data_IF_592588608500
#
_entry.id   IF_592588608500
#
_cell.length_a   1.000
_cell.length_b   1.000
_cell.length_c   1.000
_cell.angle_alpha   90.00
_cell.angle_beta   90.00
_cell.angle_gamma   90.00
#
_symmetry.space_group_name_H-M   'P 1'
#
loop_
_entity.id
_entity.type
_entity.pdbx_description
1 polymer ?
#
# COMPACT_ATOMS: atom_id res chain seq x y z
N UNK A 1 4.13 21.48 -3.90
CA UNK A 1 3.43 20.13 -2.97
C UNK A 1 3.79 20.21 -1.25
N UNK A 2 2.93 19.89 -0.43
CA UNK A 2 2.74 20.02 0.84
C UNK A 2 3.80 18.20 1.08
N UNK A 3 3.63 17.62 0.17
CA UNK A 3 4.91 16.36 0.76
C UNK A 3 4.70 15.55 -0.95
N UNK A 4 4.77 14.25 -0.78
CA UNK A 4 4.77 13.35 -1.72
C UNK A 4 4.60 11.99 -1.34
N UNK A 5 3.83 11.15 -2.27
CA UNK A 5 3.38 9.53 -1.92
C UNK A 5 4.36 8.65 -3.05
N UNK A 6 4.95 8.23 -2.51
CA UNK A 6 5.65 7.08 -3.28
C UNK A 6 4.87 6.09 -3.72
N UNK A 7 4.49 6.09 -5.04
CA UNK A 7 3.91 5.00 -5.66
C UNK A 7 4.69 3.55 -6.12
N UNK A 8 4.02 2.95 -4.70
CA UNK A 8 4.76 0.85 -5.25
C UNK A 8 3.92 0.28 -4.74
N UNK A 9 2.86 0.10 -5.83
CA UNK A 9 1.65 -0.67 -6.27
C UNK A 9 1.64 -0.97 -7.35
N UNK A 10 0.08 -1.42 -7.96
CA UNK A 10 -0.18 -1.69 -8.90
C UNK A 10 0.57 -1.83 -10.45
N UNK A 11 1.89 -3.32 -10.19
CA UNK A 11 2.55 -3.46 -10.92
C UNK A 11 3.46 -2.48 -11.57
N UNK A 12 3.80 -1.30 -10.54
CA UNK A 12 4.50 -0.40 -11.17
C UNK A 12 6.26 -0.51 -11.14
N UNK A 13 6.76 0.56 -11.67
CA UNK A 13 8.53 -0.08 -11.29
C UNK A 13 9.09 -0.48 -9.74
N UNK A 14 8.81 0.28 -8.88
CA UNK A 14 8.75 -0.51 -7.64
C UNK A 14 8.09 -1.68 -7.10
N UNK A 15 7.22 -2.16 -7.55
CA UNK A 15 6.47 -3.57 -7.53
C UNK A 15 7.16 -4.40 -8.27
N UNK A 16 7.48 -4.00 -9.76
CA UNK A 16 8.32 -4.70 -10.45
C UNK A 16 10.22 -5.33 -10.20
N UNK A 17 10.35 -4.61 -9.42
CA UNK A 17 11.63 -4.70 -9.11
C UNK A 17 11.84 -5.52 -7.86
N UNK A 18 10.52 -5.57 -7.17
CA UNK A 18 10.48 -6.63 -6.35
C UNK A 18 11.03 -8.09 -6.56
N UNK A 19 11.51 -8.28 -7.68
CA UNK A 19 12.17 -9.64 -8.29
C UNK A 19 13.90 -9.46 -8.48
N UNK A 20 14.80 -10.21 -6.94
CA UNK A 20 15.92 -11.06 -7.52
C UNK A 20 16.30 -12.04 -6.55
N UNK A 21 16.37 -13.55 -6.37
CA UNK A 21 17.46 -14.00 -6.13
C UNK A 21 17.41 -15.39 -7.03
N UNK A 22 16.35 -15.70 -7.42
CA UNK A 22 16.80 -17.31 -7.42
C UNK A 22 15.67 -18.08 -9.17
N UNK A 23 14.90 -17.50 -9.55
CA UNK A 23 13.48 -18.16 -10.31
C UNK A 23 13.38 -17.65 -12.01
N UNK A 24 13.68 -18.24 -12.32
CA UNK A 24 13.90 -18.45 -13.79
C UNK A 24 12.87 -18.70 -15.09
N UNK A 25 11.09 -17.90 -14.27
CA UNK A 25 10.18 -17.96 -14.85
C UNK A 25 9.37 -16.79 -14.93
N UNK A 26 8.72 -16.50 -16.22
CA UNK A 26 8.04 -15.13 -15.83
C UNK A 26 6.66 -15.03 -15.18
N UNK A 27 6.58 -13.76 -14.56
CA UNK A 27 5.38 -13.31 -14.17
C UNK A 27 5.23 -13.32 -12.82
N UNK A 28 6.15 -14.15 -11.77
CA UNK A 28 5.58 -14.02 -10.15
C UNK A 28 6.75 -13.94 -9.32
N UNK A 29 6.37 -12.96 -8.28
CA UNK A 29 7.32 -12.65 -7.16
C UNK A 29 7.15 -13.74 -5.81
N UNK A 30 8.56 -13.92 -5.40
CA UNK A 30 8.18 -14.96 -4.28
C UNK A 30 9.91 -15.64 -4.04
N UNK A 31 10.81 -14.18 -3.91
CA UNK A 31 12.11 -14.69 -3.31
C UNK A 31 12.25 -14.16 -1.86
N UNK A 32 13.58 -13.83 -1.20
CA UNK A 32 13.80 -13.52 0.38
C UNK A 32 13.40 -12.22 0.05
N UNK A 33 11.69 -11.94 0.36
CA UNK A 33 11.14 -10.78 0.85
C UNK A 33 11.94 -9.53 1.23
N UNK A 34 13.15 -9.97 2.13
CA UNK A 34 14.42 -8.50 2.73
C UNK A 34 14.79 -7.72 1.22
N UNK A 35 15.41 -9.15 0.89
CA UNK A 35 16.41 -8.85 -0.62
C UNK A 35 15.65 -8.29 -1.50
N UNK A 36 13.97 -8.30 -1.65
CA UNK A 36 13.10 -7.84 -3.06
C UNK A 36 13.26 -6.32 -2.76
N UNK A 37 13.02 -6.24 -1.03
CA UNK A 37 12.06 -5.30 -0.84
C UNK A 37 13.35 -3.56 -0.87
N UNK A 38 14.56 -3.96 -0.88
CA UNK A 38 15.66 -3.45 -0.64
C UNK A 38 15.82 -2.17 -0.95
N UNK A 39 15.36 -2.13 -2.54
CA UNK A 39 15.53 -0.86 -3.57
C UNK A 39 14.28 -0.17 -2.79
N UNK A 40 12.92 -0.54 -3.02
CA UNK A 40 11.76 0.26 -2.41
C UNK A 40 12.55 0.66 -0.61
N UNK A 41 12.83 0.31 0.39
CA UNK A 41 13.69 1.18 1.35
C UNK A 41 14.49 1.98 1.01
N UNK A 42 15.22 1.68 0.07
CA UNK A 42 16.18 2.62 -0.68
C UNK A 42 15.68 4.11 -0.87
N UNK A 43 14.66 4.03 -2.00
CA UNK A 43 14.12 5.37 -2.39
C UNK A 43 13.20 5.94 -1.20
N UNK A 44 12.94 5.01 -0.05
CA UNK A 44 11.69 6.08 0.86
C UNK A 44 13.43 6.43 1.62
N UNK A 45 14.49 5.73 2.10
CA UNK A 45 14.88 6.58 2.59
C UNK A 45 15.73 7.86 2.28
N UNK A 46 15.89 7.67 0.87
CA UNK A 46 16.42 8.80 0.22
C UNK A 46 15.64 10.14 0.19
N UNK A 47 14.25 9.55 -0.14
CA UNK A 47 13.58 11.09 -0.10
C UNK A 47 13.09 11.01 1.51
N UNK A 48 12.95 10.44 2.43
CA UNK A 48 13.21 11.00 3.69
C UNK A 48 13.95 11.83 4.25
N UNK A 49 15.08 11.62 3.79
CA UNK A 49 16.47 12.70 3.59
C UNK A 49 16.48 14.15 3.24
N UNK A 50 15.94 13.91 1.83
CA UNK A 50 15.85 15.18 1.25
C UNK A 50 14.91 16.42 1.78
N UNK A 51 13.41 15.60 2.01
CA UNK A 51 12.25 16.36 2.29
C UNK A 51 11.96 16.01 4.06
N UNK A 52 12.34 15.21 4.45
CA UNK A 52 11.68 14.96 5.86
C UNK A 52 10.69 13.95 5.90
N UNK A 53 10.78 13.16 7.12
CA UNK A 53 9.64 11.65 7.04
C UNK A 53 8.03 12.67 7.12
N UNK A 54 7.96 13.58 7.63
CA UNK A 54 6.46 14.09 7.97
C UNK A 54 5.91 14.85 6.64
N UNK A 55 6.87 14.22 5.82
CA UNK A 55 5.86 14.87 4.88
C UNK A 55 6.14 13.66 3.28
N UNK A 56 6.51 12.69 3.93
CA UNK A 56 6.25 11.23 2.97
C UNK A 56 5.40 10.39 3.14
N UNK A 57 4.76 9.83 2.20
CA UNK A 57 3.86 8.57 2.36
C UNK A 57 4.69 7.51 1.55
N UNK A 58 3.65 6.26 1.26
CA UNK A 58 3.54 5.66 0.38
C UNK A 58 2.51 5.13 0.04
N UNK A 59 2.34 4.33 -0.80
CA UNK A 59 1.35 3.56 -1.44
C UNK A 59 1.74 2.20 -1.76
N UNK A 60 0.85 1.30 -2.00
CA UNK A 60 0.83 -0.14 -1.60
C UNK A 60 -0.34 -0.89 -1.91
N UNK A 61 -0.34 -1.78 -3.16
CA UNK A 61 -1.29 -2.46 -3.62
C UNK A 61 -1.47 -3.67 -3.65
N UNK A 62 -0.82 -4.50 -2.49
CA UNK A 62 -0.26 -6.02 -2.36
C UNK A 62 -1.51 -6.95 -2.99
N UNK A 63 -2.59 -6.91 -3.10
CA UNK A 63 -3.51 -7.59 -4.13
C UNK A 63 -4.02 -7.09 -4.96
N UNK A 64 -3.18 -6.19 -6.01
CA UNK A 64 -3.52 -6.10 -6.85
C UNK A 64 -2.70 -6.84 -7.72
N UNK A 65 -3.69 -7.12 -9.27
CA UNK A 65 -2.87 -7.85 -10.34
C UNK A 65 -2.92 -7.03 -11.56
N UNK A 66 -2.07 -7.11 -12.50
CA UNK A 66 -1.61 -5.63 -13.09
C UNK A 66 -0.71 -6.40 -14.16
N UNK A 67 -1.18 -6.46 -15.42
CA UNK A 67 -0.37 -6.78 -16.81
C UNK A 67 -0.19 -8.59 -16.41
N UNK A 68 -1.03 -9.10 -15.94
CA UNK A 68 -0.58 -10.60 -15.51
C UNK A 68 0.70 -10.59 -14.75
N UNK A 69 0.92 -9.75 -13.89
CA UNK A 69 2.01 -9.32 -12.36
C UNK A 69 1.06 -9.67 -11.18
N UNK A 70 1.50 -10.70 -10.34
CA UNK A 70 0.81 -10.64 -8.44
C UNK A 70 1.98 -10.81 -7.54
N UNK A 71 1.71 -10.32 -6.53
CA UNK A 71 2.53 -10.74 -5.58
C UNK A 71 1.95 -12.16 -5.17
N UNK A 72 2.86 -13.26 -4.91
CA UNK A 72 2.77 -14.65 -4.08
C UNK A 72 1.90 -14.72 -2.91
N UNK A 73 2.43 -14.33 -2.80
CA UNK A 73 2.37 -13.72 -0.95
C UNK A 73 1.65 -12.87 -0.25
N UNK A 74 0.94 -11.73 -0.64
CA UNK A 74 0.78 -10.21 -0.69
C UNK A 74 0.30 -10.38 0.78
N UNK A 75 -0.39 -10.97 1.60
CA UNK A 75 -0.42 -11.28 3.16
C UNK A 75 1.15 -10.86 3.88
N UNK A 76 2.07 -11.78 3.55
CA UNK A 76 3.18 -11.88 3.85
C UNK A 76 3.80 -10.34 3.87
N UNK A 77 3.87 -10.01 2.33
CA UNK A 77 4.80 -8.45 1.90
C UNK A 77 4.23 -7.25 2.56
N UNK A 78 2.79 -7.15 2.52
CA UNK A 78 1.60 -6.37 2.98
C UNK A 78 2.60 -6.26 4.42
N UNK A 79 2.27 -7.01 5.40
CA UNK A 79 2.75 -7.15 6.84
C UNK A 79 4.01 -6.72 7.03
N UNK A 80 5.24 -7.29 5.96
CA UNK A 80 6.15 -7.30 6.08
C UNK A 80 6.70 -5.35 5.42
N UNK A 81 5.99 -4.83 4.39
CA UNK A 81 6.30 -3.49 4.47
C UNK A 81 5.42 -2.67 5.60
N UNK A 82 4.71 -3.26 5.91
CA UNK A 82 4.17 -2.22 7.06
C UNK A 82 4.97 -2.27 8.34
N UNK A 83 5.86 -3.13 8.94
CA UNK A 83 6.48 -3.48 9.90
C UNK A 83 7.76 -2.58 9.42
N UNK A 84 8.57 -3.10 7.81
CA UNK A 84 9.73 -2.23 7.82
C UNK A 84 9.99 -0.61 7.56
N UNK A 85 8.39 0.00 7.38
CA UNK A 85 8.45 1.30 7.07
C UNK A 85 8.16 2.41 8.11
N UNK A 86 7.64 1.36 9.45
CA UNK A 86 8.25 2.20 10.81
C UNK A 86 9.16 2.71 10.72
N UNK A 87 10.27 2.13 10.45
CA UNK A 87 11.59 2.64 10.52
C UNK A 87 12.09 3.99 10.52
N UNK A 88 11.64 4.40 8.88
CA UNK A 88 11.75 5.74 8.33
C UNK A 88 10.54 6.31 9.04
N UNK A 89 9.74 6.31 10.11
CA UNK A 89 8.90 7.42 10.87
C UNK A 89 8.28 8.17 9.62
N UNK A 90 7.72 7.53 8.09
CA UNK A 90 7.04 8.26 7.48
C UNK A 90 5.64 8.29 7.68
N UNK A 91 5.09 9.51 7.07
CA UNK A 91 3.87 9.89 7.43
C UNK A 91 2.68 9.25 7.50
N UNK A 92 2.44 8.38 6.23
CA UNK A 92 1.39 7.21 6.13
C UNK A 92 2.21 6.45 5.32
N UNK A 93 0.64 5.58 5.41
CA UNK A 93 0.64 4.46 4.53
C UNK A 93 -0.28 4.38 3.73
N UNK A 94 -1.07 4.40 2.56
CA UNK A 94 -1.61 4.36 1.32
C UNK A 94 -1.83 2.58 1.07
N UNK A 95 -2.93 1.97 1.42
CA UNK A 95 -2.89 0.98 1.09
C UNK A 95 -4.30 0.51 0.42
N UNK A 96 -4.19 -0.49 -0.87
CA UNK A 96 -5.65 -0.59 -1.94
C UNK A 96 -6.13 -1.93 -1.26
N UNK A 97 -7.44 -2.04 -0.93
CA UNK A 97 -7.98 -3.05 -0.91
C UNK A 97 -8.18 -4.26 -1.53
N UNK A 98 -8.27 -5.48 -1.53
CA UNK A 98 -8.76 -6.56 -3.41
C UNK A 98 -9.72 -6.04 -3.49
N UNK A 99 -9.66 -5.82 -4.99
CA UNK A 99 -10.52 -5.65 -5.73
C UNK A 99 -12.19 -6.28 -5.27
N UNK A 100 -13.23 -6.01 -5.15
CA UNK A 100 -14.58 -6.48 -4.72
C UNK A 100 -14.49 -7.43 -5.88
N UNK A 101 -14.39 -7.51 -6.86
CA UNK A 101 -14.47 -8.46 -8.09
C UNK A 101 -14.06 -9.72 -8.04
N UNK A 102 -12.65 -9.55 -7.91
CA UNK A 102 -11.90 -10.31 -7.90
C UNK A 102 -11.51 -10.68 -5.87
N UNK A 103 -12.06 -10.77 -5.01
CA UNK A 103 -11.87 -10.90 -3.48
C UNK A 103 -11.32 -11.93 -3.65
N UNK A 104 -9.87 -11.92 -3.80
CA UNK A 104 -9.09 -12.94 -3.57
C UNK A 104 -8.01 -12.32 -1.75
N UNK A 105 -8.75 -12.33 -0.83
CA UNK A 105 -8.60 -11.97 0.17
C UNK A 105 -9.57 -12.29 1.00
N UNK A 106 -9.28 -12.47 2.59
CA UNK A 106 -9.80 -12.79 3.69
C UNK A 106 -10.75 -11.40 3.92
N UNK A 107 -11.99 -11.33 4.68
CA UNK A 107 -12.66 -10.35 5.18
C UNK A 107 -11.31 -9.71 6.39
N UNK A 108 -11.39 -8.17 5.95
CA UNK A 108 -10.45 -7.32 7.09
C UNK A 108 -8.73 -7.40 6.45
N UNK A 109 -8.62 -7.76 4.90
CA UNK A 109 -7.56 -8.11 4.72
C UNK A 109 -6.59 -7.17 4.75
N UNK A 110 -6.71 -5.58 5.04
CA UNK A 110 -5.80 -4.50 5.92
C UNK A 110 -5.18 -4.73 6.86
N UNK A 111 -6.48 -5.17 7.95
CA UNK A 111 -6.09 -4.85 9.86
C UNK A 111 -4.94 -5.62 10.02
N UNK A 112 -4.26 -6.61 9.70
CA UNK A 112 -3.24 -6.84 10.16
C UNK A 112 -1.75 -5.61 9.90
N UNK A 113 -2.01 -5.20 8.73
CA UNK A 113 -1.26 -3.99 7.75
C UNK A 113 -1.50 -2.78 9.05
N UNK A 114 -2.61 -2.44 9.06
CA UNK A 114 -2.96 -1.23 9.96
C UNK A 114 -2.61 -1.77 11.42
N UNK A 115 -2.37 -2.88 12.07
CA UNK A 115 -2.19 -2.93 13.53
C UNK A 115 -0.30 -2.94 13.39
N UNK A 116 0.36 -3.37 12.43
CA UNK A 116 1.72 -2.94 12.34
C UNK A 116 2.37 -1.77 11.98
N UNK A 117 1.59 -0.92 11.49
CA UNK A 117 2.12 0.33 10.68
C UNK A 117 1.66 1.05 11.98
N UNK A 118 2.36 2.12 12.37
CA UNK A 118 2.72 2.83 13.27
C UNK A 118 2.10 4.77 13.04
N UNK A 119 2.25 4.83 11.76
CA UNK A 119 2.17 6.15 11.42
C UNK A 119 0.44 6.02 11.13
N UNK A 120 0.34 7.12 10.14
CA UNK A 120 -1.41 7.40 9.70
C UNK A 120 -1.91 6.20 8.86
N UNK A 121 -2.98 5.66 8.32
CA UNK A 121 -3.32 4.28 7.60
C UNK A 121 -4.56 4.74 7.11
N UNK A 122 -4.42 4.65 5.65
CA UNK A 122 -5.27 5.25 4.41
C UNK A 122 -5.62 4.14 3.72
N UNK A 123 -6.73 3.53 4.08
CA UNK A 123 -6.94 2.87 2.81
C UNK A 123 -8.12 2.88 2.11
N UNK A 124 -7.73 2.40 0.62
CA UNK A 124 -8.64 2.45 -0.34
C UNK A 124 -9.50 1.55 -1.09
N UNK A 125 -10.29 1.97 -1.96
CA UNK A 125 -10.67 0.47 -3.00
C UNK A 125 -11.80 -0.40 -2.63
N UNK A 126 -12.80 0.65 -3.31
CA UNK A 126 -13.87 -0.03 -3.28
C UNK A 126 -15.56 0.96 -1.83
N UNK A 127 -15.00 1.48 -1.28
CA UNK A 127 -15.66 2.40 -0.29
C UNK A 127 -16.74 2.89 -0.87
N UNK A 128 -17.97 2.98 0.01
CA UNK A 128 -19.01 4.04 -0.11
C UNK A 128 -18.61 5.00 1.13
N UNK A 129 -19.48 5.70 1.48
CA UNK A 129 -19.33 6.67 2.88
C UNK A 129 -19.85 5.79 4.01
N UNK A 130 -20.74 5.26 4.18
CA UNK A 130 -21.41 4.40 4.77
C UNK A 130 -20.05 3.19 5.76
N UNK A 131 -19.44 3.02 4.52
CA UNK A 131 -18.64 1.57 4.74
C UNK A 131 -17.40 2.36 5.50
N UNK A 132 -17.09 3.53 5.01
CA UNK A 132 -15.78 4.11 4.80
C UNK A 132 -16.02 4.48 6.70
N UNK A 133 -17.13 5.37 6.67
CA UNK A 133 -17.58 5.96 8.39
C UNK A 133 -17.08 4.58 9.58
N UNK A 134 -17.71 4.01 8.90
CA UNK A 134 -17.96 2.56 9.72
C UNK A 134 -16.05 2.17 9.48
N UNK A 135 -15.17 1.95 8.66
CA UNK A 135 -14.21 1.04 8.62
C UNK A 135 -13.12 2.39 9.74
N UNK A 136 -13.34 3.80 9.66
CA UNK A 136 -12.90 4.27 10.78
C UNK A 136 -13.59 4.45 12.05
N UNK A 137 -14.54 4.44 12.55
CA UNK A 137 -14.96 4.34 13.71
C UNK A 137 -14.48 2.62 14.44
N UNK A 138 -14.49 1.84 13.21
CA UNK A 138 -13.69 0.49 14.15
C UNK A 138 -11.95 0.20 14.31
N UNK A 139 -11.28 1.86 13.57
CA UNK A 139 -10.32 1.51 13.66
C UNK A 139 -9.11 0.61 13.02
N UNK A 140 -10.15 -0.06 11.82
CA UNK A 140 -9.55 -0.67 10.64
C UNK A 140 -8.32 0.47 9.69
N UNK A 141 -8.93 1.13 10.06
CA UNK A 141 -8.52 2.63 8.91
C UNK A 141 -8.34 3.77 9.51
N UNK A 142 -7.11 4.93 9.74
CA UNK A 142 -7.38 6.43 10.13
C UNK A 142 -7.66 7.10 8.84
N UNK A 143 -7.90 7.05 7.72
CA UNK A 143 -8.39 7.61 6.58
C UNK A 143 -8.89 6.60 5.71
N UNK A 144 -10.13 7.08 4.74
CA UNK A 144 -10.30 6.54 3.70
C UNK A 144 -9.77 7.35 2.19
N UNK A 145 -9.38 7.14 1.25
CA UNK A 145 -9.11 7.20 0.25
C UNK A 145 -10.71 6.90 -1.03
N UNK A 146 -10.85 8.11 -1.80
CA UNK A 146 -11.73 8.22 -2.38
C UNK A 146 -11.24 8.15 -4.02
N UNK A 147 -11.33 7.46 -4.90
CA UNK A 147 -10.89 7.80 -6.45
C UNK A 147 -12.18 8.15 -7.45
N UNK A 148 -13.21 7.38 -7.52
CA UNK A 148 -14.00 7.36 -8.62
C UNK A 148 -15.01 8.39 -8.17
N UNK A 149 -15.07 8.58 -6.99
CA UNK A 149 -16.68 9.35 -6.82
C UNK A 149 -15.90 10.96 -6.64
N UNK A 150 -15.09 11.33 -6.66
CA UNK A 150 -14.10 12.29 -6.62
C UNK A 150 -14.05 13.13 -8.06
N UNK A 151 -14.06 12.29 -9.20
CA UNK A 151 -14.22 12.38 -10.28
C UNK A 151 -15.39 13.14 -10.76
N UNK A 152 -16.41 12.61 -10.31
CA UNK A 152 -17.55 13.11 -10.82
C UNK A 152 -18.25 14.20 -9.80
N UNK A 153 -17.58 14.41 -8.29
CA UNK A 153 -17.99 15.28 -7.14
C UNK A 153 -16.95 15.75 -6.63
N UNK A 154 -16.76 17.00 -7.65
CA UNK A 154 -15.62 17.97 -6.78
C UNK A 154 -15.70 18.35 -5.36
N UNK A 155 -16.70 18.15 -4.87
CA UNK A 155 -17.57 18.43 -3.31
C UNK A 155 -17.99 17.69 -2.46
N UNK A 156 -17.36 16.09 -2.77
CA UNK A 156 -17.46 14.77 -2.33
C UNK A 156 -17.74 14.91 -0.76
N UNK A 157 -16.95 15.61 -0.07
CA UNK A 157 -17.17 15.86 1.15
C UNK A 157 -18.13 16.63 2.15
N UNK A 158 -18.95 17.66 1.09
CA UNK A 158 -20.28 18.09 1.78
C UNK A 158 -21.05 17.04 1.97
#
# INVERSE_FOLDING_TARGET
>A
FDGVEIHAGHGYILELLLKDSTNNHKNECGGNLKNGCSFIFEVVEAIVQEIGADRVGIRLAPFATYAGFSIKNPETFGLYMAEALNKYGILYAHFVEPSPNKRVGPPNSLLAFRKAFKGTFIACGGYSKDDGNKAVAEGYTDLVAFGKYFLANPDLPK
#
